data_IF_025903124127
#
_entry.id   IF_025903124127
#
_cell.length_a   1.000
_cell.length_b   1.000
_cell.length_c   1.000
_cell.angle_alpha   90.00
_cell.angle_beta   90.00
_cell.angle_gamma   90.00
#
_symmetry.space_group_name_H-M   'P 1'
#
loop_
_entity.id
_entity.type
_entity.pdbx_description
1 polymer ?
#
# COMPACT_ATOMS: atom_id res chain seq x y z
N UNK A 1 13.80 5.43 7.88
CA UNK A 1 14.98 5.35 8.03
C UNK A 1 15.39 6.42 7.15
N UNK A 2 16.38 7.52 7.82
CA UNK A 2 16.54 8.67 6.96
C UNK A 2 17.59 8.22 5.74
N UNK A 3 17.99 9.42 5.23
CA UNK A 3 18.93 8.99 4.10
C UNK A 3 20.24 8.75 4.34
N UNK A 4 20.65 9.13 5.56
CA UNK A 4 22.10 8.98 5.82
C UNK A 4 22.04 7.32 6.79
N UNK A 5 20.82 7.00 7.38
CA UNK A 5 20.99 5.96 8.20
C UNK A 5 21.24 4.54 6.92
N UNK A 6 19.96 5.29 6.26
CA UNK A 6 20.19 3.89 4.91
C UNK A 6 21.43 3.60 3.67
N UNK A 7 22.17 4.85 4.33
CA UNK A 7 23.73 4.65 3.15
C UNK A 7 24.24 3.92 4.13
N UNK A 8 24.75 3.98 5.56
CA UNK A 8 25.21 3.45 6.29
C UNK A 8 24.79 1.52 6.94
N UNK A 9 23.32 1.72 6.42
CA UNK A 9 22.85 0.04 6.45
C UNK A 9 23.47 -0.69 5.66
N UNK A 10 23.04 0.50 3.47
CA UNK A 10 23.70 -0.73 2.71
C UNK A 10 25.09 -0.53 2.66
N UNK A 11 25.81 -0.24 3.40
CA UNK A 11 27.69 -0.62 3.35
C UNK A 11 28.02 -1.49 4.14
N UNK A 12 26.67 -1.43 5.21
CA UNK A 12 26.71 -3.18 6.29
C UNK A 12 26.41 -4.63 5.16
N UNK A 13 25.27 -4.26 4.54
CA UNK A 13 24.55 -5.08 3.39
C UNK A 13 25.92 -6.02 2.64
N UNK A 14 26.83 -5.67 2.34
CA UNK A 14 27.81 -6.01 1.85
C UNK A 14 28.88 -7.08 2.46
N UNK A 15 29.02 -7.16 3.70
CA UNK A 15 29.37 -7.20 4.69
C UNK A 15 28.69 -8.37 5.54
N UNK A 16 27.59 -8.91 4.73
CA UNK A 16 26.43 -9.93 5.54
C UNK A 16 27.31 -11.35 4.93
N UNK A 17 27.07 -12.40 5.50
CA UNK A 17 27.48 -13.47 5.52
C UNK A 17 26.53 -13.92 4.66
N UNK A 18 26.37 -15.29 3.61
CA UNK A 18 25.30 -15.88 3.43
C UNK A 18 24.29 -16.58 3.44
N UNK A 19 24.11 -16.88 5.17
CA UNK A 19 23.20 -17.04 6.02
C UNK A 19 22.13 -16.00 6.25
N UNK A 20 23.27 -14.53 6.94
CA UNK A 20 22.58 -13.11 6.90
C UNK A 20 21.79 -12.82 5.69
N UNK A 21 22.34 -12.76 4.82
CA UNK A 21 21.76 -12.43 3.19
C UNK A 21 20.60 -13.40 3.00
N UNK A 22 20.33 -14.58 3.27
CA UNK A 22 19.42 -15.32 3.04
C UNK A 22 18.40 -15.15 3.95
N UNK A 23 18.75 -14.57 5.41
CA UNK A 23 17.66 -13.64 6.45
C UNK A 23 17.23 -12.58 6.33
N UNK A 24 18.17 -11.39 5.55
CA UNK A 24 17.80 -10.19 4.86
C UNK A 24 16.68 -10.53 3.35
N UNK A 25 17.26 -11.45 2.83
CA UNK A 25 16.41 -11.81 1.53
C UNK A 25 14.84 -12.14 2.13
N UNK A 26 15.00 -13.06 2.95
CA UNK A 26 13.58 -13.69 3.78
C UNK A 26 12.51 -12.57 4.10
N UNK A 27 13.28 -11.49 5.06
CA UNK A 27 12.21 -10.49 5.63
C UNK A 27 11.99 -9.54 4.49
N UNK A 28 12.85 -8.98 3.74
CA UNK A 28 12.89 -8.49 2.58
C UNK A 28 11.37 -8.86 1.56
N UNK A 29 11.54 -10.18 1.18
CA UNK A 29 10.81 -10.45 0.33
C UNK A 29 9.26 -11.36 1.10
N UNK A 30 9.15 -11.27 2.31
CA UNK A 30 8.16 -11.28 3.07
C UNK A 30 7.33 -10.40 2.56
N UNK A 31 6.45 -10.15 1.14
CA UNK A 31 5.66 -9.26 0.83
C UNK A 31 4.48 -9.14 1.65
N UNK A 32 4.56 -8.06 2.48
CA UNK A 32 3.09 -8.09 3.16
C UNK A 32 2.09 -8.08 2.27
N UNK A 33 1.15 -9.13 2.18
CA UNK A 33 -0.24 -9.35 1.48
C UNK A 33 -0.75 -8.12 1.27
N UNK A 34 -0.73 -7.07 1.83
CA UNK A 34 -1.22 -5.56 1.46
C UNK A 34 -0.29 -5.12 0.12
N UNK A 35 1.27 -5.45 -0.12
CA UNK A 35 1.43 -5.00 -1.25
C UNK A 35 1.61 -5.63 -2.79
N UNK A 36 0.72 -6.88 -2.70
CA UNK A 36 -0.03 -7.31 -3.92
C UNK A 36 -0.96 -7.46 -3.86
N UNK A 37 -1.82 -6.35 -3.41
CA UNK A 37 -3.37 -6.04 -2.92
C UNK A 37 -2.89 -4.42 -3.78
N UNK A 38 -1.78 -4.02 -3.58
CA UNK A 38 -1.59 -2.89 -3.74
C UNK A 38 -1.21 -2.45 -5.62
N UNK A 39 -0.66 -4.06 -5.91
CA UNK A 39 0.05 -3.76 -7.06
C UNK A 39 -1.10 -3.91 -8.10
N UNK A 40 -1.77 -5.32 -7.59
CA UNK A 40 -3.37 -5.54 -8.32
C UNK A 40 -3.88 -4.67 -8.48
N UNK A 41 -4.28 -3.58 -7.58
CA UNK A 41 -5.02 -2.15 -7.93
C UNK A 41 -4.16 -1.52 -8.90
N UNK A 42 -3.11 -1.08 -8.59
CA UNK A 42 -2.24 -0.15 -9.52
C UNK A 42 -2.00 -0.42 -10.91
N UNK A 43 -2.25 -2.16 -11.63
CA UNK A 43 -2.03 -2.79 -12.85
C UNK A 43 -3.36 -2.76 -13.06
N UNK A 44 -4.58 -3.03 -12.78
CA UNK A 44 -5.39 -2.77 -12.74
C UNK A 44 -6.54 -1.53 -13.17
N UNK A 45 -5.75 -0.42 -12.60
CA UNK A 45 -6.19 0.93 -12.89
C UNK A 45 -5.92 1.72 -13.95
N UNK A 46 -6.75 1.92 -14.66
CA UNK A 46 -6.40 2.41 -15.93
C UNK A 46 -6.25 4.38 -15.60
N UNK A 47 -5.28 4.95 -15.95
CA UNK A 47 -5.67 6.55 -15.24
C UNK A 47 -6.15 7.66 -16.03
N UNK A 48 -7.36 8.05 -15.31
CA UNK A 48 -7.81 9.21 -15.56
C UNK A 48 -8.35 9.88 -14.34
N UNK A 49 -8.66 11.29 -14.57
CA UNK A 49 -8.77 12.19 -13.19
C UNK A 49 -10.19 12.01 -12.84
N UNK A 50 -10.41 11.81 -11.65
CA UNK A 50 -11.49 11.50 -11.33
C UNK A 50 -12.52 12.83 -11.30
N UNK A 51 -12.07 14.09 -11.29
CA UNK A 51 -12.69 15.54 -11.19
C UNK A 51 -13.13 16.09 -12.69
N UNK A 52 -11.66 16.04 -13.88
CA UNK A 52 -12.31 16.32 -15.31
C UNK A 52 -12.18 15.62 -16.03
N UNK A 53 -12.30 13.78 -15.93
CA UNK A 53 -12.17 12.48 -16.83
C UNK A 53 -10.88 12.83 -17.52
N UNK A 54 -9.91 13.76 -17.58
CA UNK A 54 -8.86 13.75 -18.07
C UNK A 54 -7.93 12.58 -18.50
N UNK A 55 -7.50 11.82 -19.38
CA UNK A 55 -6.48 10.86 -19.34
C UNK A 55 -5.25 11.26 -19.23
N UNK A 56 -4.52 10.11 -19.23
CA UNK A 56 -2.92 10.29 -19.15
C UNK A 56 -2.28 11.12 -18.02
N UNK A 57 -2.85 11.21 -16.64
CA UNK A 57 -1.84 11.82 -15.53
C UNK A 57 -0.40 11.12 -16.02
N UNK A 58 0.69 12.28 -15.14
CA UNK A 58 1.76 11.84 -14.71
C UNK A 58 1.85 11.21 -13.54
N UNK A 59 2.79 10.83 -13.23
CA UNK A 59 2.96 9.87 -12.01
C UNK A 59 3.68 11.35 -10.83
N UNK A 60 2.94 11.21 -9.81
CA UNK A 60 3.35 12.84 -8.76
C UNK A 60 3.77 11.96 -8.14
N UNK A 61 4.41 10.87 -7.40
CA UNK A 61 5.40 10.28 -5.97
C UNK A 61 4.01 9.04 -5.32
N UNK A 62 4.00 8.99 -4.42
CA UNK A 62 3.23 7.77 -3.77
C UNK A 62 2.40 8.30 -2.34
N UNK A 63 1.24 7.92 -2.16
CA UNK A 63 0.58 8.63 -0.97
C UNK A 63 -0.09 7.17 -0.37
N UNK A 64 -0.33 7.49 0.73
CA UNK A 64 -0.31 6.33 1.67
C UNK A 64 0.38 4.84 1.29
N UNK A 65 1.13 4.68 0.63
CA UNK A 65 1.54 3.30 -0.28
C UNK A 65 0.90 3.35 -1.06
N UNK A 66 0.08 4.20 -2.11
CA UNK A 66 -0.06 3.84 -3.53
C UNK A 66 0.14 4.68 -4.62
N UNK A 67 0.88 4.43 -5.51
CA UNK A 67 1.14 5.71 -6.95
C UNK A 67 -0.20 6.88 -6.63
N UNK A 68 0.74 7.68 -6.48
CA UNK A 68 -0.13 9.02 -6.81
C UNK A 68 0.25 9.44 -8.09
N UNK A 69 -0.68 9.85 -8.51
CA UNK A 69 -1.31 10.34 -10.05
C UNK A 69 -1.41 12.03 -9.56
N UNK A 70 -1.01 13.13 -10.54
CA UNK A 70 -1.65 14.39 -11.13
C UNK A 70 -1.88 14.54 -12.23
N UNK A 71 -3.40 15.18 -12.92
CA UNK A 71 -3.97 15.32 -13.56
C UNK A 71 -2.97 16.57 -14.22
N UNK A 72 -3.19 16.72 -15.51
CA UNK A 72 -2.48 17.52 -16.78
C UNK A 72 -3.19 18.68 -16.32
N UNK A 73 -4.58 18.58 -16.83
CA UNK A 73 -5.25 19.58 -17.10
C UNK A 73 -5.89 20.69 -15.82
N UNK A 74 -6.71 19.61 -14.62
CA UNK A 74 -6.78 20.65 -13.59
C UNK A 74 -6.15 20.14 -12.37
N UNK A 75 -5.29 19.36 -12.57
CA UNK A 75 -4.07 19.33 -11.41
C UNK A 75 -4.34 18.84 -10.16
N UNK A 76 -5.52 18.22 -10.27
CA UNK A 76 -5.92 17.37 -9.34
C UNK A 76 -4.79 16.19 -8.90
N UNK A 77 -4.73 15.81 -7.82
CA UNK A 77 -3.67 15.32 -7.60
C UNK A 77 -5.04 13.46 -7.03
N UNK A 78 -4.76 12.14 -7.12
CA UNK A 78 -5.41 11.18 -7.27
C UNK A 78 -4.75 9.91 -7.07
N UNK A 79 -5.02 8.87 -6.81
CA UNK A 79 -4.25 7.59 -6.55
C UNK A 79 -5.25 6.23 -7.81
N UNK A 80 -4.89 5.22 -7.52
CA UNK A 80 -5.87 3.99 -8.15
C UNK A 80 -6.88 3.65 -7.37
N UNK A 81 -7.23 4.09 -6.46
CA UNK A 81 -8.57 4.15 -5.21
C UNK A 81 -9.26 4.79 -4.83
N UNK A 82 -8.77 6.30 -5.76
CA UNK A 82 -9.63 7.69 -5.22
C UNK A 82 -10.74 7.73 -6.02
N UNK A 83 -12.14 7.67 -5.10
CA UNK A 83 -13.40 8.08 -5.57
C UNK A 83 -14.24 6.56 -5.46
N UNK A 84 -13.27 5.44 -4.69
CA UNK A 84 -14.28 4.03 -4.26
C UNK A 84 -13.94 4.00 -2.72
N UNK A 85 -14.67 3.47 -2.23
CA UNK A 85 -14.91 3.47 -0.85
C UNK A 85 -13.14 2.73 -0.20
N UNK A 86 -12.60 2.31 -0.40
CA UNK A 86 -11.28 1.82 -0.13
C UNK A 86 -10.30 3.38 0.21
N UNK A 87 -10.61 4.37 -0.50
CA UNK A 87 -10.05 5.88 -0.54
C UNK A 87 -10.01 6.15 1.13
N UNK A 88 -11.43 6.07 1.68
CA UNK A 88 -12.38 6.03 2.75
C UNK A 88 -11.48 5.26 4.08
N UNK A 89 -10.58 4.16 3.73
CA UNK A 89 -10.07 3.12 5.03
C UNK A 89 -8.44 3.98 5.19
N UNK A 90 -8.68 3.66 6.63
CA UNK A 90 -7.44 4.28 7.16
C UNK A 90 -6.39 3.22 7.49
N UNK A 91 -6.97 2.06 7.33
CA UNK A 91 -6.26 1.30 7.65
C UNK A 91 -6.33 0.33 6.50
N UNK A 92 -4.86 0.11 5.55
CA UNK A 92 -5.16 -1.17 4.50
C UNK A 92 -5.04 -2.82 4.92
N UNK A 93 -6.21 -3.20 5.94
CA UNK A 93 -6.07 -4.36 6.08
C UNK A 93 -6.92 -5.12 5.58
N UNK A 94 -7.63 -4.57 4.21
CA UNK A 94 -8.31 -4.91 3.34
C UNK A 94 -8.93 -6.76 3.43
N UNK A 95 -7.74 -7.53 2.83
CA UNK A 95 -7.14 -8.94 2.47
C UNK A 95 -7.60 -9.12 3.97
N UNK A 96 -7.16 -9.13 5.22
CA UNK A 96 -7.23 -9.67 6.92
C UNK A 96 -8.64 -9.23 7.12
N UNK A 97 -9.21 -8.29 7.00
CA UNK A 97 -10.31 -7.71 7.65
C UNK A 97 -11.66 -8.98 6.37
N UNK A 98 -11.22 -8.48 4.89
CA UNK A 98 -12.56 -9.46 4.58
C UNK A 98 -12.00 -10.31 4.94
N UNK A 99 -11.02 -11.08 4.75
CA UNK A 99 -11.13 -12.96 5.22
C UNK A 99 -11.88 -13.27 6.19
N UNK A 100 -11.61 -12.47 7.62
CA UNK A 100 -12.24 -12.60 8.76
C UNK A 100 -13.54 -12.72 8.67
N UNK A 101 -14.00 -11.63 7.46
CA UNK A 101 -15.91 -11.41 7.77
C UNK A 101 -15.93 -12.80 6.43
N UNK A 102 -15.51 -13.45 5.65
CA UNK A 102 -15.66 -14.50 4.70
C UNK A 102 -15.80 -15.70 6.01
N UNK A 103 -15.05 -15.70 6.73
CA UNK A 103 -15.21 -16.89 7.85
C UNK A 103 -16.27 -16.84 8.66
N UNK A 104 -16.62 -15.54 8.73
CA UNK A 104 -17.98 -15.46 9.77
C UNK A 104 -17.43 -14.82 10.98
N UNK A 105 -17.01 -14.32 11.05
CA UNK A 105 -16.25 -13.36 12.04
C UNK A 105 -17.20 -11.64 12.26
N UNK A 106 -17.42 -11.62 13.44
CA UNK A 106 -18.33 -10.46 13.75
C UNK A 106 -17.12 -9.34 13.81
N UNK A 107 -17.78 -8.13 13.00
CA UNK A 107 -17.30 -6.86 12.62
C UNK A 107 -16.42 -6.70 13.85
N UNK A 108 -16.59 -7.06 14.93
CA UNK A 108 -16.11 -6.87 16.60
C UNK A 108 -14.07 -7.52 16.21
N UNK A 109 -14.94 -8.59 15.91
CA UNK A 109 -14.01 -9.83 15.90
C UNK A 109 -13.14 -9.54 15.18
N UNK A 110 -13.00 -9.16 14.04
CA UNK A 110 -12.48 -9.91 12.67
C UNK A 110 -11.53 -7.94 12.77
N UNK A 111 -12.33 -6.80 13.53
CA UNK A 111 -11.28 -5.27 13.95
C UNK A 111 -10.09 -5.97 15.34
N UNK A 112 -10.66 -6.54 15.94
CA UNK A 112 -9.37 -6.93 16.92
C UNK A 112 -8.64 -8.02 16.31
N UNK A 113 -8.82 -9.12 15.41
CA UNK A 113 -7.59 -9.96 14.66
C UNK A 113 -6.80 -8.60 13.12
N UNK A 114 -7.42 -7.86 13.47
CA UNK A 114 -7.12 -7.34 11.95
C UNK A 114 -5.96 -5.42 13.40
N UNK A 115 -6.24 -5.75 14.55
CA UNK A 115 -6.04 -4.47 15.06
C UNK A 115 -6.26 -3.34 14.45
N UNK A 116 -7.96 -3.51 14.47
CA UNK A 116 -8.40 -1.90 14.00
C UNK A 116 -9.53 -2.15 15.19
N UNK A 117 -10.07 -0.57 15.29
CA UNK A 117 -11.26 -0.50 16.37
C UNK A 117 -12.47 -0.33 15.76
N UNK A 118 -13.56 -0.68 15.71
CA UNK A 118 -15.00 -0.91 15.09
C UNK A 118 -15.18 0.56 14.68
N UNK A 119 -14.79 1.41 15.32
CA UNK A 119 -15.62 3.14 14.77
C UNK A 119 -14.19 3.60 13.95
N UNK A 120 -13.14 2.89 13.32
CA UNK A 120 -12.30 3.10 12.83
C UNK A 120 -12.82 3.87 11.31
N UNK A 121 -12.96 4.86 11.21
CA UNK A 121 -13.66 5.76 10.08
C UNK A 121 -12.47 6.48 9.34
#
# INVERSE_FOLDING_TARGET
MKATDFREWLEKISQLNRRQKEQAKHYLSEAKPQAVVVKYLEDSFEPSCPVCQADRPHRWGHQAGLQRFRCCLCKHTFTAISGTPLARLRHKQWLNYSAALIEGLTVRASGRQCGIDKNTT
#
